data_IF_107979270790
#
_entry.id   IF_107979270790
#
_cell.length_a   1.000
_cell.length_b   1.000
_cell.length_c   1.000
_cell.angle_alpha   90.00
_cell.angle_beta   90.00
_cell.angle_gamma   90.00
#
_symmetry.space_group_name_H-M   'P 1'
#
loop_
_entity.id
_entity.type
_entity.pdbx_description
1 polymer ?
#
# COMPACT_ATOMS: atom_id res chain seq x y z
N UNK A 1 33.66 6.92 -6.90
CA UNK A 1 33.10 6.20 -8.12
C UNK A 1 31.86 6.73 -7.73
N UNK A 2 31.01 7.61 -8.46
CA UNK A 2 30.09 8.11 -8.98
C UNK A 2 29.45 6.85 -9.73
N UNK A 3 27.86 6.88 -9.10
CA UNK A 3 27.30 5.34 -9.46
C UNK A 3 26.83 5.67 -11.24
N UNK A 4 27.32 5.04 -11.92
CA UNK A 4 26.75 4.78 -13.40
C UNK A 4 25.01 4.53 -12.98
N UNK A 5 23.93 5.56 -13.88
CA UNK A 5 23.00 5.65 -13.77
C UNK A 5 23.00 4.13 -14.33
N UNK A 6 22.09 3.12 -13.79
CA UNK A 6 21.22 1.84 -14.39
C UNK A 6 20.06 2.56 -15.23
N UNK A 7 20.22 1.63 -16.41
CA UNK A 7 19.96 2.04 -17.98
C UNK A 7 18.36 2.09 -17.24
N UNK A 8 17.16 2.98 -17.37
CA UNK A 8 15.84 3.20 -16.68
C UNK A 8 15.12 2.29 -18.08
N UNK A 9 14.92 0.77 -17.41
CA UNK A 9 14.19 -0.45 -18.18
C UNK A 9 12.58 0.29 -18.23
N UNK A 10 12.34 0.67 -19.57
CA UNK A 10 11.29 0.72 -20.13
C UNK A 10 10.07 0.01 -19.30
N UNK A 11 9.25 0.39 -18.60
CA UNK A 11 8.06 -0.16 -18.10
C UNK A 11 7.04 -1.08 -19.66
N UNK A 12 6.83 -2.13 -19.07
CA UNK A 12 5.68 -2.97 -20.63
C UNK A 12 4.89 -2.51 -21.14
N UNK A 13 4.78 -1.94 -22.39
CA UNK A 13 4.24 -0.86 -22.89
C UNK A 13 3.03 -2.19 -23.34
N UNK A 14 1.78 -1.89 -23.16
CA UNK A 14 0.50 -2.55 -23.59
C UNK A 14 -0.19 -2.05 -24.24
N UNK A 15 -0.93 -2.52 -25.65
CA UNK A 15 -2.32 -2.48 -26.24
C UNK A 15 -3.34 -2.29 -25.64
N UNK A 16 -4.04 -1.16 -26.28
CA UNK A 16 -5.07 -0.34 -25.54
C UNK A 16 -6.00 0.31 -26.69
N UNK A 17 -7.24 -0.14 -26.39
CA UNK A 17 -8.78 0.08 -27.05
C UNK A 17 -9.17 1.50 -26.32
N UNK A 18 -10.09 2.42 -26.74
CA UNK A 18 -10.95 3.23 -25.78
C UNK A 18 -9.69 4.04 -25.39
N UNK A 19 -8.59 4.49 -26.07
CA UNK A 19 -7.54 5.23 -25.16
C UNK A 19 -7.63 6.64 -24.87
N UNK A 20 -7.89 7.30 -23.84
CA UNK A 20 -7.98 8.59 -23.52
C UNK A 20 -6.85 9.38 -23.43
N UNK A 21 -5.47 8.78 -23.28
CA UNK A 21 -4.16 9.78 -23.28
C UNK A 21 -3.58 9.61 -21.94
N UNK A 22 -4.39 9.10 -20.97
CA UNK A 22 -3.93 8.26 -19.94
C UNK A 22 -4.05 6.67 -19.53
N UNK A 23 -5.25 6.40 -19.68
CA UNK A 23 -5.40 4.76 -19.55
C UNK A 23 -6.45 4.39 -20.59
N UNK A 24 -6.81 3.17 -21.22
CA UNK A 24 -7.52 2.37 -22.15
C UNK A 24 -7.64 1.14 -21.68
N UNK A 25 -8.76 -0.10 -21.98
CA UNK A 25 -8.97 -1.29 -21.69
C UNK A 25 -7.65 -2.34 -22.37
N UNK A 26 -7.26 -3.45 -22.03
CA UNK A 26 -7.09 -4.11 -23.07
C UNK A 26 -7.44 -4.58 -23.70
N UNK A 27 -7.16 -5.26 -25.07
CA UNK A 27 -7.96 -5.62 -25.94
C UNK A 27 -8.87 -6.88 -26.04
N UNK A 28 -8.41 -7.11 -24.90
CA UNK A 28 -9.79 -8.88 -24.00
C UNK A 28 -10.69 -7.65 -23.38
N UNK A 29 -10.56 -6.65 -23.24
CA UNK A 29 -11.39 -6.01 -22.11
C UNK A 29 -11.29 -6.42 -20.92
N UNK A 30 -10.49 -7.19 -20.24
CA UNK A 30 -9.83 -7.54 -18.83
C UNK A 30 -9.92 -6.58 -17.71
N UNK A 31 -8.87 -6.04 -18.25
CA UNK A 31 -8.08 -4.73 -17.87
C UNK A 31 -8.25 -3.45 -17.89
N UNK A 32 -8.48 -2.16 -17.12
CA UNK A 32 -8.04 -0.99 -17.58
C UNK A 32 -6.62 -0.43 -17.15
N UNK A 33 -5.88 -0.21 -18.17
CA UNK A 33 -4.69 0.04 -17.91
C UNK A 33 -4.01 1.35 -17.95
N UNK A 34 -3.51 2.50 -17.23
CA UNK A 34 -3.31 3.55 -16.42
C UNK A 34 -2.04 3.38 -16.43
N UNK A 35 -0.88 4.73 -17.53
CA UNK A 35 0.28 5.10 -17.32
C UNK A 35 0.38 6.44 -17.04
N UNK A 36 0.92 6.43 -15.80
CA UNK A 36 1.49 7.59 -14.99
C UNK A 36 3.10 7.87 -15.55
N UNK A 37 3.52 9.35 -15.55
CA UNK A 37 4.59 9.63 -16.30
C UNK A 37 5.39 10.11 -14.46
N UNK A 38 6.37 10.35 -14.12
CA UNK A 38 6.50 10.90 -13.06
C UNK A 38 5.97 12.01 -12.71
N UNK A 39 5.52 12.08 -11.76
CA UNK A 39 4.73 12.84 -10.82
C UNK A 39 3.91 13.41 -11.60
N UNK A 40 3.02 13.29 -12.69
CA UNK A 40 1.74 13.12 -13.29
C UNK A 40 0.83 12.16 -12.56
N UNK A 41 -0.75 12.80 -12.67
CA UNK A 41 -1.66 12.23 -12.11
C UNK A 41 -3.03 11.99 -12.86
N UNK A 42 -3.79 11.15 -12.86
CA UNK A 42 -5.17 11.54 -13.34
C UNK A 42 -5.71 12.91 -12.97
N UNK A 43 -7.01 13.40 -13.61
CA UNK A 43 -7.78 14.30 -13.02
C UNK A 43 -8.50 14.40 -12.17
N UNK A 44 -8.99 13.14 -11.45
CA UNK A 44 -9.22 12.55 -10.36
C UNK A 44 -8.86 11.34 -10.14
N UNK A 45 -8.69 10.54 -8.54
CA UNK A 45 -8.82 9.02 -8.37
C UNK A 45 -9.41 8.53 -9.24
N UNK A 46 -8.99 7.52 -9.97
CA UNK A 46 -9.89 6.61 -10.54
C UNK A 46 -9.82 5.36 -10.22
N UNK A 47 -10.81 4.59 -9.62
CA UNK A 47 -10.77 3.93 -8.26
C UNK A 47 -11.06 2.31 -9.03
N UNK A 48 -10.57 1.53 -8.22
CA UNK A 48 -11.45 -0.25 -8.85
C UNK A 48 -11.68 -0.09 -7.44
N UNK A 49 -13.07 -0.82 -7.23
CA UNK A 49 -13.81 -1.48 -6.22
C UNK A 49 -13.65 -3.31 -6.35
N UNK A 50 -12.92 -3.70 -5.52
CA UNK A 50 -12.63 -5.19 -5.27
C UNK A 50 -13.52 -5.72 -4.08
N UNK A 51 -14.20 -6.77 -4.07
CA UNK A 51 -15.19 -6.52 -2.77
C UNK A 51 -15.43 -8.52 -3.20
N UNK A 52 -15.68 -8.96 -1.77
CA UNK A 52 -16.42 -10.17 -1.52
C UNK A 52 -17.57 -10.15 -0.10
N UNK A 53 -18.20 -11.07 -0.35
CA UNK A 53 -19.82 -10.93 0.56
C UNK A 53 -18.78 -10.34 1.96
N UNK A 54 -17.78 -10.50 2.64
CA UNK A 54 -16.90 -10.38 3.82
C UNK A 54 -16.43 -9.21 4.07
N UNK A 55 -15.07 -8.74 3.23
CA UNK A 55 -14.33 -8.04 2.83
C UNK A 55 -14.20 -6.96 1.77
N UNK A 56 -14.23 -5.71 1.17
CA UNK A 56 -14.09 -4.95 0.41
C UNK A 56 -12.58 -3.75 0.77
N UNK A 57 -12.28 -2.94 -0.57
CA UNK A 57 -11.70 -2.69 -0.31
C UNK A 57 -11.54 -1.48 -1.72
N UNK A 58 -11.19 -0.43 -1.66
CA UNK A 58 -11.18 0.99 -2.39
C UNK A 58 -9.88 0.86 -3.00
N UNK A 59 -9.31 1.06 -4.32
CA UNK A 59 -7.77 1.07 -4.49
C UNK A 59 -8.16 1.85 -5.88
N UNK A 60 -6.77 3.16 -5.00
CA UNK A 60 -7.12 4.22 -7.17
C UNK A 60 -5.83 3.76 -7.67
N UNK A 61 -5.46 4.41 -8.72
CA UNK A 61 -4.43 4.22 -9.85
C UNK A 61 -3.07 5.06 -9.48
N UNK A 62 -3.08 5.86 -8.20
CA UNK A 62 -2.30 6.37 -7.24
C UNK A 62 -1.75 5.30 -6.25
N UNK A 63 -2.31 4.38 -5.41
CA UNK A 63 -2.23 3.41 -5.59
C UNK A 63 -2.88 3.89 -3.65
N UNK A 64 -3.67 4.50 -3.48
CA UNK A 64 -4.65 4.70 -2.28
C UNK A 64 -5.67 3.92 -1.93
N UNK A 65 -5.65 3.73 -0.65
CA UNK A 65 -6.72 2.68 -0.23
C UNK A 65 -7.21 2.56 0.88
N UNK A 66 -8.51 2.01 0.98
CA UNK A 66 -8.93 1.94 2.38
C UNK A 66 -9.81 0.42 2.34
N UNK A 67 -9.95 -0.31 3.15
CA UNK A 67 -10.27 -1.59 3.52
C UNK A 67 -11.79 -1.56 4.57
N UNK A 68 -12.62 -2.58 4.34
CA UNK A 68 -13.54 -2.55 5.05
C UNK A 68 -14.27 -3.81 5.55
N UNK A 69 -14.52 -4.29 6.68
CA UNK A 69 -15.47 -5.67 6.50
C UNK A 69 -17.05 -5.31 6.85
N UNK A 70 -17.69 -5.84 6.68
CA UNK A 70 -19.45 -6.06 6.86
C UNK A 70 -19.87 -4.76 5.71
N UNK A 71 -19.20 -3.75 6.78
CA UNK A 71 -19.92 -2.44 6.00
C UNK A 71 -18.98 -1.26 5.83
N UNK A 72 -18.87 -0.82 4.21
CA UNK A 72 -18.16 -0.06 4.15
C UNK A 72 -18.29 1.78 4.45
N UNK A 73 -19.10 1.73 5.50
CA UNK A 73 -19.44 3.14 6.19
C UNK A 73 -19.12 2.90 7.82
N UNK A 74 -19.71 1.64 8.70
CA UNK A 74 -19.42 1.51 9.52
C UNK A 74 -18.47 0.87 10.45
N UNK A 75 -17.70 -0.03 9.02
CA UNK A 75 -16.33 -0.62 10.04
C UNK A 75 -15.60 -0.63 8.96
N UNK A 76 -14.78 0.65 8.55
CA UNK A 76 -13.68 0.90 7.80
C UNK A 76 -12.38 0.10 8.67
N UNK A 77 -11.45 -0.67 8.16
CA UNK A 77 -10.77 -0.72 8.90
C UNK A 77 -9.09 0.03 9.22
N UNK A 78 -9.46 0.47 7.75
CA UNK A 78 -8.54 1.91 6.91
C UNK A 78 -8.76 3.20 6.85
N UNK A 79 -8.22 4.19 7.12
CA UNK A 79 -9.23 5.46 7.10
C UNK A 79 -9.02 5.47 5.22
N UNK A 80 -10.42 6.44 5.27
CA UNK A 80 -10.38 6.74 3.42
C UNK A 80 -11.04 8.14 3.69
N UNK A 81 -10.20 9.34 3.24
CA UNK A 81 -10.85 10.67 2.78
C UNK A 81 -10.91 10.87 1.42
N UNK A 82 -12.46 10.88 1.58
CA UNK A 82 -12.63 11.46 0.01
C UNK A 82 -12.47 12.82 -0.87
N UNK A 83 -10.82 12.64 -0.93
CA UNK A 83 -10.44 13.95 -1.42
C UNK A 83 -9.70 13.76 -2.51
N UNK A 84 -10.36 14.01 -3.46
CA UNK A 84 -9.35 14.08 -4.99
C UNK A 84 -8.25 14.84 -5.08
N UNK A 85 -7.94 15.60 -4.50
CA UNK A 85 -6.86 16.56 -4.30
C UNK A 85 -5.44 15.72 -4.21
N UNK A 86 -5.70 15.58 -2.70
CA UNK A 86 -4.28 14.53 -2.12
C UNK A 86 -4.74 12.96 -2.38
N UNK A 87 -5.59 12.20 -2.76
CA UNK A 87 -5.51 10.82 -3.05
C UNK A 87 -5.56 10.40 -1.66
N UNK A 88 -5.30 10.91 -0.16
CA UNK A 88 -4.69 9.96 1.48
C UNK A 88 -4.83 8.93 0.62
N UNK A 89 -3.75 7.70 0.99
CA UNK A 89 -4.26 6.58 1.32
C UNK A 89 -4.30 6.18 2.71
N UNK A 90 -5.46 5.28 3.33
CA UNK A 90 -4.95 4.24 4.60
C UNK A 90 -4.28 3.35 4.46
N UNK A 91 -3.15 2.45 3.40
CA UNK A 91 -2.48 2.06 3.48
C UNK A 91 -1.56 2.38 2.26
N UNK A 92 -0.20 1.96 2.53
CA UNK A 92 0.88 2.12 1.72
C UNK A 92 2.43 1.21 1.93
N UNK A 93 2.76 0.88 1.10
CA UNK A 93 4.10 0.30 0.85
C UNK A 93 5.40 1.06 0.65
N UNK A 94 6.45 1.01 1.04
CA UNK A 94 7.85 1.79 1.17
C UNK A 94 8.91 0.02 0.37
N UNK A 95 9.67 0.53 0.07
CA UNK A 95 10.80 -0.59 -0.38
C UNK A 95 11.99 0.53 -0.27
N UNK A 96 13.02 -0.28 0.21
CA UNK A 96 14.05 0.50 0.69
C UNK A 96 15.42 -0.41 0.11
N UNK A 97 16.39 0.54 -0.43
CA UNK A 97 17.60 -0.19 -0.87
C UNK A 97 18.41 -0.28 1.05
N UNK A 98 18.89 -1.39 1.66
CA UNK A 98 19.43 -1.25 2.82
C UNK A 98 21.21 -0.87 2.48
N UNK A 99 21.65 -0.98 1.26
CA UNK A 99 22.96 -0.65 1.48
C UNK A 99 22.78 1.45 1.02
N UNK A 100 22.38 2.05 0.40
CA UNK A 100 22.32 3.51 0.37
C UNK A 100 20.97 4.35 1.44
N UNK A 101 20.37 3.35 1.59
CA UNK A 101 19.43 4.15 2.09
C UNK A 101 17.98 4.94 1.89
N UNK A 102 18.01 4.79 -0.01
CA UNK A 102 17.23 5.44 -0.99
C UNK A 102 15.81 4.72 -1.06
N UNK A 103 14.94 4.86 -0.65
CA UNK A 103 13.59 4.27 -0.79
C UNK A 103 12.16 4.60 -1.61
N UNK A 104 12.01 4.45 -2.06
CA UNK A 104 10.17 4.68 -2.87
C UNK A 104 9.06 4.09 -2.41
N UNK A 105 8.41 4.18 -3.31
CA UNK A 105 6.78 3.06 -2.92
C UNK A 105 6.53 2.24 -4.82
N UNK A 106 5.69 1.37 -4.16
CA UNK A 106 5.52 0.00 -5.53
C UNK A 106 4.91 0.95 -6.15
N UNK A 107 3.88 2.16 -5.58
CA UNK A 107 2.90 2.56 -6.25
C UNK A 107 3.45 4.80 -6.26
N UNK A 108 2.59 4.79 -6.70
CA UNK A 108 2.94 6.94 -6.93
C UNK A 108 2.76 7.67 -6.10
N UNK A 109 1.63 7.56 -5.21
CA UNK A 109 2.02 7.51 -3.84
C UNK A 109 2.10 6.67 -2.36
N UNK A 110 2.81 6.54 -1.33
CA UNK A 110 2.97 8.40 -0.63
C UNK A 110 4.24 8.75 -1.58
N UNK A 111 5.04 8.01 -1.63
CA UNK A 111 6.87 8.66 -2.37
C UNK A 111 6.77 8.36 -3.31
N UNK A 112 6.72 9.29 -4.58
CA UNK A 112 6.88 8.57 -5.95
C UNK A 112 7.76 8.39 -6.31
N UNK A 113 8.28 7.51 -7.54
CA UNK A 113 9.24 7.31 -8.14
C UNK A 113 10.24 8.29 -9.14
N UNK A 114 11.10 8.12 -9.86
CA UNK A 114 12.18 8.84 -10.97
C UNK A 114 11.28 8.26 -12.22
N UNK A 115 10.74 7.21 -12.35
CA UNK A 115 10.27 6.32 -13.65
C UNK A 115 8.69 6.36 -13.69
N UNK A 116 8.52 6.05 -14.65
CA UNK A 116 6.49 6.26 -14.46
C UNK A 116 6.03 4.69 -13.99
N UNK A 117 4.86 4.96 -13.79
CA UNK A 117 3.86 3.73 -13.05
C UNK A 117 2.86 3.46 -14.08
N UNK A 118 2.66 2.31 -14.27
CA UNK A 118 1.43 0.97 -14.82
C UNK A 118 0.56 0.99 -13.42
N UNK A 119 -0.71 1.19 -13.51
CA UNK A 119 -1.52 0.67 -13.31
C UNK A 119 -3.06 -0.37 -13.77
N UNK A 120 -3.07 -1.12 -13.66
CA UNK A 120 -4.41 -2.46 -14.09
C UNK A 120 -5.23 -2.69 -13.23
N UNK A 121 -6.19 -2.22 -13.50
CA UNK A 121 -7.20 -2.33 -12.74
C UNK A 121 -8.30 -3.12 -13.31
N UNK A 122 -8.45 -4.59 -12.79
CA UNK A 122 -9.20 -5.65 -13.38
C UNK A 122 -10.26 -6.00 -12.43
N UNK A 123 -10.84 -7.13 -12.59
CA UNK A 123 -11.97 -7.86 -12.51
C UNK A 123 -11.92 -8.18 -11.17
N UNK A 124 -11.55 -7.68 -9.85
CA UNK A 124 -11.70 -8.58 -8.38
C UNK A 124 -9.43 -7.99 -7.95
N UNK A 125 -9.35 -7.61 -8.67
CA UNK A 125 -7.75 -7.40 -8.53
C UNK A 125 -7.60 -6.06 -9.22
N UNK A 126 -6.22 -5.33 -8.05
CA UNK A 126 -5.25 -4.47 -9.10
C UNK A 126 -3.79 -4.57 -8.81
N UNK A 127 -2.91 -3.98 -9.80
CA UNK A 127 -1.81 -4.63 -9.95
C UNK A 127 -1.28 -3.00 -10.33
N UNK A 128 -0.27 -2.89 -9.92
CA UNK A 128 0.70 -1.88 -9.89
C UNK A 128 2.16 -2.40 -10.18
N UNK A 129 2.90 -1.50 -11.17
CA UNK A 129 4.20 -1.95 -11.97
C UNK A 129 5.03 -0.36 -11.72
N UNK A 130 6.19 -1.04 -11.34
CA UNK A 130 7.17 0.32 -11.64
C UNK A 130 8.11 0.03 -11.33
N UNK A 131 9.35 0.57 -11.66
CA UNK A 131 11.12 0.21 -12.55
C UNK A 131 11.87 1.43 -11.36
N UNK A 132 12.60 1.30 -10.46
CA UNK A 132 13.31 1.94 -9.70
C UNK A 132 15.02 1.49 -9.27
N UNK A 133 15.69 2.31 -10.01
CA UNK A 133 17.41 1.73 -8.93
C UNK A 133 17.37 0.42 -9.51
N UNK A 134 17.89 -0.40 -10.80
CA UNK A 134 17.46 -1.34 -11.19
C UNK A 134 16.64 -2.43 -10.79
N UNK A 135 15.32 -1.96 -9.68
CA UNK A 135 14.52 -3.02 -9.34
C UNK A 135 13.34 -2.65 -9.94
N UNK A 136 12.73 -3.93 -10.94
CA UNK A 136 11.19 -3.77 -10.91
C UNK A 136 10.46 -4.46 -10.02
N UNK A 137 9.47 -3.61 -9.73
CA UNK A 137 8.17 -4.35 -9.09
C UNK A 137 6.79 -4.17 -9.11
N UNK A 138 6.22 -5.19 -9.22
CA UNK A 138 4.64 -5.67 -8.88
C UNK A 138 4.09 -5.63 -8.03
N UNK A 139 2.84 -4.86 -7.29
CA UNK A 139 2.28 -4.85 -6.31
C UNK A 139 0.60 -5.10 -7.23
N UNK A 140 0.61 -6.66 -6.80
CA UNK A 140 -1.03 -7.33 -6.77
C UNK A 140 -1.83 -6.59 -5.63
N UNK A 141 -2.68 -6.88 -5.72
CA UNK A 141 -3.87 -5.89 -4.48
C UNK A 141 -5.35 -7.15 -5.20
N UNK A 142 -6.07 -8.39 -3.79
CA UNK A 142 -7.26 -9.03 -4.25
C UNK A 142 -7.67 -9.32 -2.76
N UNK A 143 -9.06 -9.38 -2.90
CA UNK A 143 -9.19 -9.90 -1.19
C UNK A 143 -9.81 -11.61 -1.99
N UNK A 144 -9.94 -12.26 -0.50
CA UNK A 144 -10.48 -13.62 -0.64
C UNK A 144 -11.81 -13.45 -1.22
N UNK A 145 -12.65 -14.70 -1.88
CA UNK A 145 -13.65 -14.83 -2.08
C UNK A 145 -14.43 -15.53 -0.58
N UNK A 146 -13.81 -16.65 -0.45
CA UNK A 146 -14.37 -17.21 1.70
C UNK A 146 -14.16 -17.08 2.24
N UNK A 147 -13.27 -15.82 2.58
CA UNK A 147 -12.74 -15.27 3.89
C UNK A 147 -12.56 -13.56 3.79
N UNK A 148 -12.73 -13.05 5.70
CA UNK A 148 -12.56 -11.53 5.39
C UNK A 148 -10.52 -10.92 5.51
N UNK A 149 -10.28 -11.48 4.20
CA UNK A 149 -8.97 -11.44 4.01
C UNK A 149 -8.79 -10.38 2.73
N UNK A 150 -7.54 -9.53 2.93
CA UNK A 150 -7.07 -8.99 1.84
C UNK A 150 -5.75 -9.27 1.64
N UNK A 151 -5.33 -9.68 0.12
CA UNK A 151 -3.84 -9.99 0.24
C UNK A 151 -2.64 -8.75 -0.77
N UNK A 152 -2.27 -8.65 -0.56
CA UNK A 152 -0.96 -7.77 -1.14
C UNK A 152 0.23 -8.83 -1.36
N UNK A 153 0.69 -8.99 -2.19
CA UNK A 153 1.44 -9.77 -3.05
C UNK A 153 2.27 -8.36 -3.92
N UNK A 154 3.43 -8.55 -3.34
CA UNK A 154 4.49 -7.65 -3.75
C UNK A 154 5.71 -8.78 -4.58
N UNK A 155 5.89 -8.77 -6.00
CA UNK A 155 7.18 -9.26 -6.17
C UNK A 155 7.91 -8.22 -6.89
N UNK A 156 9.50 -8.09 -6.55
CA UNK A 156 10.49 -7.82 -6.75
C UNK A 156 11.31 -8.68 -7.84
N UNK A 157 12.12 -8.00 -8.85
CA UNK A 157 13.17 -8.59 -9.68
C UNK A 157 14.13 -7.46 -9.73
N UNK A 158 16.05 -7.93 -9.06
CA UNK A 158 16.92 -7.27 -9.71
C UNK A 158 17.69 -7.24 -10.76
N UNK A 159 17.04 -5.95 -11.30
CA UNK A 159 17.81 -5.97 -12.74
C UNK A 159 18.78 -5.67 -12.68
N UNK A 160 20.08 -5.48 -12.07
CA UNK A 160 20.99 -4.83 -12.11
C UNK A 160 22.45 -6.02 -11.29
N UNK A 161 23.87 -5.76 -11.95
CA UNK A 161 24.49 -6.94 -11.88
C UNK A 161 25.33 -7.13 -11.02
N UNK A 162 24.79 -6.61 -9.73
CA UNK A 162 24.79 -6.71 -8.08
C UNK A 162 23.64 -7.26 -7.19
N UNK A 163 24.52 -8.02 -6.33
CA UNK A 163 23.37 -8.42 -4.79
C UNK A 163 22.95 -7.28 -4.44
N UNK A 164 21.81 -6.58 -4.15
CA UNK A 164 20.80 -6.25 -3.21
C UNK A 164 20.58 -6.45 -2.26
N UNK A 165 20.38 -5.68 -0.81
CA UNK A 165 19.46 -5.57 0.38
C UNK A 165 18.21 -4.67 0.54
N UNK A 166 17.62 -5.52 0.14
CA UNK A 166 15.94 -4.46 0.46
C UNK A 166 15.48 -4.71 1.46
N UNK A 167 14.57 -4.00 2.18
CA UNK A 167 13.69 -3.65 3.09
C UNK A 167 12.41 -3.41 2.50
N UNK A 168 10.90 -4.40 2.83
CA UNK A 168 9.86 -3.90 2.48
C UNK A 168 9.21 -3.31 3.73
N UNK A 169 8.25 -1.84 3.86
CA UNK A 169 7.39 -1.66 4.90
C UNK A 169 6.15 -1.45 4.43
N UNK A 170 5.30 -2.15 5.62
CA UNK A 170 3.72 -1.77 4.75
C UNK A 170 3.24 -0.99 6.60
N UNK A 171 1.87 0.03 5.64
CA UNK A 171 1.95 1.32 6.66
C UNK A 171 0.15 0.95 6.64
N UNK A 172 -0.31 0.88 7.90
CA UNK A 172 -1.94 1.06 7.94
C UNK A 172 -2.56 1.58 8.57
N UNK A 173 -3.12 2.70 8.39
CA UNK A 173 -3.62 3.72 8.97
C UNK A 173 -4.87 2.95 9.87
N UNK A 174 -5.41 2.38 11.15
CA UNK A 174 -6.00 2.09 11.57
C UNK A 174 -7.54 3.02 11.47
N UNK A 175 -8.66 2.37 11.48
CA UNK A 175 -10.01 3.63 11.90
C UNK A 175 -10.60 2.65 12.93
N UNK A 176 -10.62 1.18 12.26
CA UNK A 176 -11.84 0.12 13.18
C UNK A 176 -13.02 0.70 13.63
N UNK A 177 -13.88 1.28 12.93
CA UNK A 177 -15.00 2.03 13.21
C UNK A 177 -14.88 3.22 11.64
N UNK A 178 -16.30 4.19 11.65
CA UNK A 178 -16.89 5.27 10.95
C UNK A 178 -15.52 6.20 10.64
N UNK A 179 -15.18 6.86 12.05
CA UNK A 179 -14.29 8.49 11.70
C UNK A 179 -12.74 7.65 12.44
N UNK A 180 -11.88 8.66 11.73
CA UNK A 180 -10.57 8.31 12.45
C UNK A 180 -10.74 8.88 13.61
N UNK A 181 -10.63 10.46 13.65
CA UNK A 181 -10.92 11.26 14.63
C UNK A 181 -11.43 10.65 15.71
N UNK A 182 -12.66 9.92 15.73
CA UNK A 182 -13.60 9.21 16.89
C UNK A 182 -12.88 8.18 17.49
N UNK A 183 -12.18 7.81 16.82
CA UNK A 183 -11.97 6.22 17.24
C UNK A 183 -10.24 5.83 17.61
N UNK A 184 -9.24 6.62 16.88
CA UNK A 184 -7.91 6.64 17.09
C UNK A 184 -7.71 6.29 18.70
N UNK A 185 -7.96 7.10 19.87
CA UNK A 185 -7.76 7.11 21.11
C UNK A 185 -8.39 5.32 21.38
N UNK A 186 -8.76 4.94 20.36
CA UNK A 186 -9.60 3.26 21.52
C UNK A 186 -8.87 2.31 20.60
N UNK A 187 -8.03 2.59 19.64
CA UNK A 187 -7.62 1.58 18.72
C UNK A 187 -6.35 0.63 19.82
N UNK A 188 -6.48 -0.62 20.07
CA UNK A 188 -5.16 -1.43 20.72
C UNK A 188 -4.28 -1.93 19.72
N UNK A 189 -3.36 -1.67 20.09
CA UNK A 189 -2.17 -2.96 18.79
C UNK A 189 -1.95 -4.10 19.73
N UNK A 190 -1.71 -4.93 19.59
CA UNK A 190 -0.76 -6.35 19.60
C UNK A 190 0.21 -7.32 18.93
N UNK A 191 0.73 -7.66 19.18
CA UNK A 191 2.01 -8.35 18.81
C UNK A 191 2.11 -9.82 18.85
N UNK A 192 1.87 -10.89 18.11
CA UNK A 192 2.12 -12.24 18.69
C UNK A 192 3.57 -12.81 18.79
N UNK A 193 4.01 -12.95 19.57
CA UNK A 193 5.60 -12.90 19.38
C UNK A 193 5.76 -14.17 18.48
N UNK A 194 4.94 -15.45 18.86
CA UNK A 194 5.47 -16.51 18.21
C UNK A 194 5.12 -16.65 16.51
N UNK A 195 4.02 -15.80 16.22
CA UNK A 195 4.15 -15.86 14.37
C UNK A 195 4.01 -14.62 14.23
N UNK A 196 4.52 -13.49 14.88
CA UNK A 196 4.36 -12.23 14.75
C UNK A 196 3.65 -11.15 14.25
N UNK A 197 2.47 -12.06 13.72
CA UNK A 197 1.52 -11.23 13.47
C UNK A 197 0.96 -9.86 14.11
N UNK A 198 0.29 -9.27 13.80
CA UNK A 198 0.18 -7.66 14.40
C UNK A 198 -1.46 -7.76 13.80
N UNK A 199 -2.37 -7.14 15.96
CA UNK A 199 -3.19 -7.53 15.79
C UNK A 199 -3.90 -6.24 16.02
N UNK A 200 -5.15 -5.52 15.98
CA UNK A 200 -5.47 -4.37 16.15
C UNK A 200 -7.36 -4.59 16.90
N UNK A 201 -7.98 -3.76 17.56
CA UNK A 201 -9.02 -3.79 17.72
C UNK A 201 -9.43 -2.86 18.84
N UNK A 202 -11.06 -2.50 18.42
CA UNK A 202 -11.26 -1.10 18.94
C UNK A 202 -12.78 -1.95 19.90
N UNK A 203 -12.17 -1.66 21.56
CA UNK A 203 -13.36 -2.18 22.18
C UNK A 203 -14.66 -1.19 22.56
N UNK A 204 -14.51 -0.04 21.76
CA UNK A 204 -15.28 0.63 21.92
C UNK A 204 -16.65 1.08 20.53
N UNK A 205 -15.95 0.13 19.44
CA UNK A 205 -16.15 -0.11 18.30
C UNK A 205 -18.22 -0.58 17.98
N UNK A 206 -19.21 -0.24 19.38
CA UNK A 206 -20.63 -0.80 19.29
C UNK A 206 -20.61 -2.09 18.56
N UNK A 207 -21.13 -3.03 17.96
CA UNK A 207 -21.55 -3.86 17.47
C UNK A 207 -20.13 -4.56 16.83
N UNK A 208 -19.33 -4.23 16.29
CA UNK A 208 -18.21 -4.56 15.74
C UNK A 208 -16.72 -4.45 17.32
N UNK A 209 -16.96 -4.27 18.50
CA UNK A 209 -16.39 -4.41 19.69
C UNK A 209 -15.37 -5.39 19.84
N UNK A 210 -16.20 -6.52 19.43
CA UNK A 210 -15.53 -8.03 19.75
C UNK A 210 -14.63 -8.29 18.45
N UNK A 211 -14.57 -7.48 17.52
CA UNK A 211 -13.83 -7.30 16.10
C UNK A 211 -12.05 -7.78 16.26
N UNK A 212 -11.63 -8.40 15.57
CA UNK A 212 -10.07 -8.54 16.05
C UNK A 212 -9.41 -8.50 14.45
N UNK A 213 -8.86 -7.63 13.78
CA UNK A 213 -7.72 -6.96 12.62
C UNK A 213 -6.78 -7.62 12.74
N UNK A 214 -6.13 -8.20 12.23
CA UNK A 214 -4.72 -8.54 11.90
C UNK A 214 -4.08 -7.96 10.47
N UNK A 215 -2.70 -7.78 10.68
CA UNK A 215 -1.55 -7.84 9.71
C UNK A 215 -0.33 -8.76 9.81
N UNK A 216 -0.28 -9.68 8.95
CA UNK A 216 0.62 -10.78 9.12
C UNK A 216 1.48 -10.25 7.44
N UNK A 217 3.09 -10.54 7.32
CA UNK A 217 3.83 -10.10 6.41
C UNK A 217 4.49 -11.80 6.62
N UNK A 218 4.70 -13.01 4.88
CA UNK A 218 5.35 -14.11 4.94
C UNK A 218 6.72 -14.26 5.36
N UNK A 219 7.68 -12.92 5.61
CA UNK A 219 8.73 -12.84 6.02
C UNK A 219 9.00 -13.38 6.86
N UNK A 220 10.13 -14.45 7.58
CA UNK A 220 10.57 -14.17 9.00
C UNK A 220 11.23 -13.41 9.65
N UNK A 221 12.09 -12.51 8.68
CA UNK A 221 12.55 -11.18 9.16
C UNK A 221 12.29 -9.97 9.49
N UNK A 222 11.36 -9.81 11.00
CA UNK A 222 10.51 -8.92 10.51
C UNK A 222 10.74 -7.38 12.03
N UNK A 223 9.79 -6.39 11.90
CA UNK A 223 9.97 -5.92 13.00
C UNK A 223 9.01 -5.10 12.98
N UNK A 224 7.84 -4.61 14.03
CA UNK A 224 6.55 -3.93 13.71
C UNK A 224 6.68 -2.75 15.00
N UNK A 225 5.70 -1.83 14.50
CA UNK A 225 5.02 -1.21 15.55
C UNK A 225 3.62 -0.71 15.45
N UNK A 226 3.14 -0.35 16.11
CA UNK A 226 1.73 0.25 16.49
C UNK A 226 1.52 1.56 16.56
N UNK A 227 3.07 2.02 16.82
CA UNK A 227 3.34 3.73 17.53
C UNK A 227 3.26 4.82 15.72
N UNK A 228 2.15 5.31 15.89
CA UNK A 228 2.36 6.19 14.45
C UNK A 228 3.41 7.14 14.55
N UNK A 229 3.69 7.59 16.06
CA UNK A 229 4.64 8.50 16.07
C UNK A 229 5.77 8.19 16.13
N UNK A 230 6.52 6.79 15.76
CA UNK A 230 7.38 5.82 15.96
C UNK A 230 7.74 6.06 14.51
N UNK A 231 6.67 5.74 13.62
CA UNK A 231 6.66 5.45 12.09
C UNK A 231 6.65 6.95 11.26
N UNK A 232 5.77 7.64 11.11
CA UNK A 232 5.88 9.26 10.74
C UNK A 232 6.77 9.97 11.07
N UNK A 233 6.95 9.97 12.55
CA UNK A 233 7.47 11.06 13.06
C UNK A 233 6.66 11.89 13.84
N UNK A 234 6.96 13.03 14.90
CA UNK A 234 6.38 13.97 15.40
C UNK A 234 6.08 15.11 14.46
N UNK A 235 6.93 15.32 13.42
CA UNK A 235 6.98 16.34 12.14
C UNK A 235 7.02 15.83 10.52
N UNK A 236 6.57 14.61 10.68
CA UNK A 236 7.03 13.74 9.38
C UNK A 236 5.94 13.77 8.74
N UNK A 237 5.91 13.04 7.16
CA UNK A 237 4.73 12.79 6.92
C UNK A 237 5.06 11.54 5.83
N UNK A 238 3.97 10.86 5.36
CA UNK A 238 3.78 9.27 5.07
C UNK A 238 4.76 9.81 3.77
N UNK A 239 5.29 10.77 2.94
CA UNK A 239 5.97 10.63 1.56
C UNK A 239 7.58 10.69 2.44
N UNK A 240 7.80 11.11 3.50
CA UNK A 240 8.88 10.60 4.28
C UNK A 240 8.73 10.24 5.78
N UNK A 241 8.46 9.24 6.20
CA UNK A 241 8.23 8.59 7.26
C UNK A 241 9.38 8.15 8.05
N UNK A 242 9.45 8.73 9.31
CA UNK A 242 10.96 8.51 10.14
C UNK A 242 11.11 6.90 10.02
N UNK A 243 10.76 6.06 10.13
CA UNK A 243 10.75 4.48 10.14
C UNK A 243 11.89 4.14 8.79
N UNK A 244 11.49 4.94 7.53
CA UNK A 244 12.59 5.20 7.09
C UNK A 244 13.75 5.33 6.63
N UNK A 245 14.25 5.86 8.04
CA UNK A 245 15.55 6.02 8.84
C UNK A 245 16.21 4.88 9.62
N UNK A 246 15.18 3.70 9.91
CA UNK A 246 15.63 3.79 11.36
C UNK A 246 15.75 1.96 10.63
N UNK A 247 16.83 1.23 11.41
CA UNK A 247 17.05 -0.18 10.91
C UNK A 247 16.01 -0.96 11.23
N UNK A 248 15.56 -0.77 12.55
CA UNK A 248 14.03 -1.88 13.03
C UNK A 248 13.18 -1.01 13.38
N UNK A 249 12.12 -1.60 13.40
CA UNK A 249 10.67 -0.81 14.11
C UNK A 249 10.97 -1.65 16.12
N UNK A 250 10.37 -0.53 16.81
CA UNK A 250 10.88 -0.93 18.44
C UNK A 250 9.94 -1.67 18.81
N UNK A 251 8.87 -2.33 18.38
CA UNK A 251 8.32 -3.66 18.46
C UNK A 251 6.97 -2.87 19.55
N UNK A 252 6.78 -1.62 19.68
CA UNK A 252 6.14 -0.84 20.38
C UNK A 252 4.75 -1.51 20.23
N UNK A 253 3.97 -1.39 20.79
CA UNK A 253 2.55 -1.75 20.38
C UNK A 253 1.51 -1.22 21.77
N UNK A 254 0.08 -1.31 21.62
CA UNK A 254 -0.57 -0.72 23.14
C UNK A 254 -1.69 0.31 22.34
N UNK A 255 -2.37 1.22 22.87
CA UNK A 255 -3.00 2.15 22.69
C UNK A 255 -2.18 3.41 22.21
#
# INVERSE_FOLDING_TARGET
>A
VLPVPESISPLPTRERIFYNGLGGFTPDGHEYVITLEPGKSTPAPWVNVIASPHIGTVVSECGSAYTWVDNAHEFRLTTWHNDPLSDSSGEMFYIRDEDNGVFWSPTPLPTGGQSGYVCRHGFGYSVFEHYQNGISSELSTYVAMDAPVKFMVIKLHNHSRRTRRLSLTGYWELVLGEWRHANLMHIVTEADPHSGTLFARNAYGREYAKRIVFAKVSERERSVTGSRTEFIGRNGSLSRPAAMRRKRLSGKTGA
#
